data_IF_481759451690
#
_entry.id   IF_481759451690
#
_cell.length_a   1.000
_cell.length_b   1.000
_cell.length_c   1.000
_cell.angle_alpha   90.00
_cell.angle_beta   90.00
_cell.angle_gamma   90.00
#
_symmetry.space_group_name_H-M   'P 1'
#
loop_
_entity.id
_entity.type
_entity.pdbx_description
1 polymer ?
#
# COMPACT_ATOMS: atom_id res chain seq x y z
N UNK A 1 -4.05 -14.96 -4.47
CA UNK A 1 -4.59 -14.66 -2.66
C UNK A 1 -4.49 -13.40 -2.77
N UNK A 2 -3.33 -12.47 -2.70
CA UNK A 2 -3.75 -10.55 -2.02
C UNK A 2 -4.02 -9.95 -3.37
N UNK A 3 -2.95 -9.88 -4.32
CA UNK A 3 -4.15 -9.20 -5.80
C UNK A 3 -5.15 -9.67 -5.99
N UNK A 4 -5.60 -10.87 -6.55
CA UNK A 4 -7.06 -11.30 -6.77
C UNK A 4 -7.85 -10.45 -5.37
N UNK A 5 -7.44 -10.76 -4.21
CA UNK A 5 -8.23 -10.01 -3.28
C UNK A 5 -8.92 -8.99 -3.87
N UNK A 6 -7.93 -7.82 -4.28
CA UNK A 6 -7.57 -6.55 -4.89
C UNK A 6 -8.51 -6.19 -6.06
N UNK A 7 -8.62 -7.35 -6.81
CA UNK A 7 -9.09 -7.07 -7.89
C UNK A 7 -10.71 -7.66 -7.70
N UNK A 8 -10.70 -8.40 -6.79
CA UNK A 8 -12.58 -8.26 -6.39
C UNK A 8 -12.71 -7.24 -5.72
N UNK A 9 -11.91 -7.03 -4.89
CA UNK A 9 -12.70 -5.39 -4.03
C UNK A 9 -13.00 -4.38 -5.19
N UNK A 10 -12.28 -4.20 -6.76
CA UNK A 10 -12.10 -3.24 -7.40
C UNK A 10 -13.71 -3.75 -8.04
N UNK A 11 -13.88 -4.91 -8.49
CA UNK A 11 -14.61 -5.21 -9.11
C UNK A 11 -16.58 -5.31 -8.00
N UNK A 12 -16.17 -5.64 -6.95
CA UNK A 12 -17.52 -5.61 -5.72
C UNK A 12 -17.59 -3.51 -5.55
N UNK A 13 -16.48 -2.65 -6.56
CA UNK A 13 -16.45 -1.63 -6.19
C UNK A 13 -15.86 -0.64 -4.51
N UNK A 14 -15.12 -1.91 -3.78
CA UNK A 14 -15.07 -1.62 -2.63
C UNK A 14 -13.53 -0.32 -2.55
N UNK A 15 -12.68 -0.62 -4.02
CA UNK A 15 -12.05 0.02 -4.38
C UNK A 15 -11.88 0.75 -5.72
N UNK A 16 -11.48 1.97 -6.11
CA UNK A 16 -11.16 2.44 -6.96
C UNK A 16 -10.92 1.90 -8.42
N UNK A 17 -11.46 1.83 -9.24
CA UNK A 17 -10.94 1.38 -11.02
C UNK A 17 -10.02 1.87 -11.21
N UNK A 18 -9.13 2.50 -10.62
CA UNK A 18 -7.49 3.16 -10.85
C UNK A 18 -6.49 2.72 -9.94
N UNK A 19 -7.30 1.70 -9.26
CA UNK A 19 -6.19 1.14 -8.08
C UNK A 19 -5.22 0.32 -8.77
N UNK A 20 -4.05 0.37 -8.08
CA UNK A 20 -2.98 -0.08 -8.79
C UNK A 20 -2.56 -1.31 -8.00
N UNK A 21 -3.40 -2.36 -8.15
CA UNK A 21 -3.46 -4.14 -7.81
C UNK A 21 -1.89 -4.52 -7.72
N UNK A 22 -1.41 -4.43 -8.53
CA UNK A 22 -0.25 -5.03 -8.68
C UNK A 22 1.03 -4.19 -8.12
N UNK A 23 0.77 -3.01 -7.51
CA UNK A 23 1.65 -2.55 -7.21
C UNK A 23 2.09 -2.62 -5.61
N UNK A 24 0.55 -2.86 -5.15
CA UNK A 24 0.02 -2.59 -3.65
C UNK A 24 0.60 -3.99 -3.14
N UNK A 25 -0.27 -5.03 -4.39
CA UNK A 25 0.55 -6.68 -3.94
C UNK A 25 2.06 -6.88 -3.84
N UNK A 26 2.95 -6.09 -5.00
CA UNK A 26 4.36 -5.50 -4.67
C UNK A 26 5.04 -5.08 -2.94
N UNK A 27 3.92 -3.85 -2.99
CA UNK A 27 4.56 -3.25 -1.90
C UNK A 27 4.29 -4.34 -0.26
N UNK A 28 3.03 -4.90 -0.26
CA UNK A 28 2.82 -5.72 0.88
C UNK A 28 3.72 -6.79 0.56
N UNK A 29 3.60 -7.45 -0.26
CA UNK A 29 4.82 -8.44 -0.27
C UNK A 29 6.32 -8.49 0.32
N UNK A 30 6.75 -6.88 -0.41
CA UNK A 30 7.88 -6.64 0.15
C UNK A 30 8.29 -6.72 1.74
N UNK A 31 7.05 -5.81 1.89
CA UNK A 31 7.08 -5.57 3.90
C UNK A 31 7.06 -6.85 4.61
N UNK A 32 6.49 -8.22 4.11
CA UNK A 32 6.09 -9.38 4.78
C UNK A 32 7.41 -9.76 4.71
N UNK A 33 7.88 -9.96 3.51
CA UNK A 33 9.71 -10.54 3.15
C UNK A 33 10.28 -9.71 4.41
N UNK A 34 10.30 -8.68 4.14
CA UNK A 34 11.22 -7.54 5.20
C UNK A 34 11.09 -8.28 6.77
N UNK A 35 9.88 -8.10 7.29
CA UNK A 35 9.15 -8.85 8.82
C UNK A 35 9.60 -10.52 8.91
N UNK A 36 9.73 -11.22 8.03
CA UNK A 36 10.21 -12.42 7.92
C UNK A 36 11.82 -12.46 8.07
N UNK A 37 12.39 -11.51 7.32
CA UNK A 37 14.41 -11.37 7.78
C UNK A 37 14.32 -11.03 8.98
N UNK A 38 13.14 -9.99 9.43
CA UNK A 38 13.86 -8.67 10.66
C UNK A 38 13.46 -9.81 12.36
N UNK A 39 11.89 -10.87 12.01
CA UNK A 39 12.28 -11.91 12.40
C UNK A 39 12.92 -12.73 13.35
N UNK A 40 13.46 -12.92 11.76
CA UNK A 40 15.06 -14.47 11.63
C UNK A 40 16.25 -13.58 12.66
N UNK A 41 16.38 -12.36 12.39
CA UNK A 41 17.18 -11.47 12.97
C UNK A 41 17.21 -11.34 14.95
N UNK A 42 16.16 -11.32 15.22
CA UNK A 42 15.63 -11.90 16.44
C UNK A 42 15.12 -10.27 17.05
N UNK A 43 14.29 -10.10 16.02
CA UNK A 43 13.44 -8.41 16.10
C UNK A 43 12.08 -9.18 17.14
N UNK A 44 11.90 -8.27 18.14
CA UNK A 44 10.56 -8.85 18.99
C UNK A 44 9.14 -8.25 18.29
N UNK A 45 8.39 -9.50 18.47
CA UNK A 45 7.07 -9.05 18.43
C UNK A 45 6.64 -7.85 18.52
N UNK A 46 6.88 -6.67 19.31
CA UNK A 46 6.32 -5.77 19.63
C UNK A 46 6.94 -4.70 18.30
N UNK A 47 8.47 -5.30 18.18
CA UNK A 47 8.80 -4.13 16.95
C UNK A 47 8.34 -4.27 15.43
N UNK A 48 8.40 -5.94 15.53
CA UNK A 48 7.49 -6.25 13.86
C UNK A 48 6.17 -6.06 13.84
N UNK A 49 5.18 -5.62 14.84
CA UNK A 49 4.22 -5.14 15.00
C UNK A 49 4.36 -3.66 14.64
N UNK A 50 5.13 -2.83 15.20
CA UNK A 50 5.02 -1.65 15.16
C UNK A 50 5.64 -1.17 13.40
N UNK A 51 6.10 -2.10 12.64
CA UNK A 51 6.52 -1.99 10.99
C UNK A 51 5.64 -2.48 10.23
N UNK A 52 4.30 -3.42 10.84
CA UNK A 52 3.33 -3.93 10.44
C UNK A 52 2.48 -2.50 10.29
N UNK A 53 1.68 -1.68 11.57
CA UNK A 53 1.24 -0.74 11.94
C UNK A 53 1.78 0.19 11.02
N UNK A 54 2.93 0.77 10.44
CA UNK A 54 3.00 1.24 9.52
C UNK A 54 3.08 1.37 7.97
N UNK A 55 3.15 0.24 7.74
CA UNK A 55 2.62 -0.41 6.60
C UNK A 55 1.41 0.42 6.57
N UNK A 56 0.65 -0.23 7.23
CA UNK A 56 -0.78 -0.18 7.03
C UNK A 56 -1.49 1.26 7.15
N UNK A 57 -0.95 2.27 7.90
CA UNK A 57 -1.01 3.26 7.69
C UNK A 57 -1.01 4.12 6.50
N UNK A 58 0.06 3.24 5.39
CA UNK A 58 0.03 3.54 4.24
C UNK A 58 -1.12 3.11 3.03
N UNK A 59 -1.95 2.63 3.74
CA UNK A 59 -3.10 2.29 2.52
C UNK A 59 -3.70 2.67 2.12
N UNK A 60 -4.49 3.92 3.11
CA UNK A 60 -5.48 5.02 1.83
C UNK A 60 -4.10 5.63 1.00
N UNK A 61 -3.13 6.26 1.17
CA UNK A 61 -2.23 6.54 0.31
C UNK A 61 -2.00 5.27 -1.50
N UNK A 62 -2.18 4.11 -0.88
CA UNK A 62 -1.93 3.29 -1.96
C UNK A 62 -3.43 3.07 -2.47
N UNK A 63 -4.37 2.90 -1.83
CA UNK A 63 -6.13 2.74 -2.50
C UNK A 63 -6.55 4.21 -3.74
N UNK A 64 -6.48 5.24 -2.79
CA UNK A 64 -6.40 6.07 -3.01
C UNK A 64 -6.53 6.73 -4.90
N UNK A 65 -7.20 6.93 -5.27
CA UNK A 65 -6.90 7.58 -6.60
C UNK A 65 -5.90 8.37 -6.28
N UNK A 66 -4.87 8.47 -7.77
CA UNK A 66 -3.92 10.04 -7.53
C UNK A 66 -4.84 11.08 -8.34
N UNK A 67 -5.24 11.73 -7.15
CA UNK A 67 -5.59 13.43 -6.98
C UNK A 67 -5.33 13.43 -8.39
N UNK A 68 -6.13 13.67 -9.34
CA UNK A 68 -5.53 14.40 -11.03
C UNK A 68 -5.49 16.06 -10.27
N UNK A 69 -5.35 16.05 -8.97
CA UNK A 69 -5.01 17.92 -8.42
C UNK A 69 -3.93 18.89 -8.06
N UNK A 70 -2.65 17.67 -8.63
CA UNK A 70 -1.11 17.89 -8.43
C UNK A 70 -0.97 19.20 -9.49
N UNK A 71 -1.15 18.93 -11.07
CA UNK A 71 -0.62 19.02 -11.98
C UNK A 71 -1.44 20.78 -12.27
N UNK A 72 -2.77 21.08 -11.89
CA UNK A 72 -3.34 22.56 -12.03
C UNK A 72 -2.61 23.35 -11.35
N UNK A 73 -1.91 22.95 -10.59
CA UNK A 73 -1.10 23.95 -9.23
C UNK A 73 -0.20 24.38 -9.71
N UNK A 74 1.03 23.68 -10.65
CA UNK A 74 1.93 23.55 -10.89
C UNK A 74 2.34 24.95 -11.91
N UNK A 75 1.18 25.10 -13.08
CA UNK A 75 1.06 25.97 -13.60
C UNK A 75 0.96 27.47 -13.81
N UNK A 76 0.35 27.63 -12.15
CA UNK A 76 0.34 29.25 -11.97
C UNK A 76 1.32 29.71 -11.42
N UNK A 77 2.62 29.54 -11.30
CA UNK A 77 3.46 30.30 -10.56
C UNK A 77 4.95 30.59 -11.69
N UNK A 78 4.64 30.63 -12.89
CA UNK A 78 5.72 31.59 -13.41
C UNK A 78 4.85 32.20 -14.70
#
# INVERSE_FOLDING_TARGET
MLRQRLERAVAEGELAEETGCNVITAYYTTVLQGLSIQARDGATRAQLGDIAKAAMAGWEALTSKPTMYDEAQRIRTT
#
